data_IF_228206120349
#
_entry.id   IF_228206120349
#
_cell.length_a   1.000
_cell.length_b   1.000
_cell.length_c   1.000
_cell.angle_alpha   90.00
_cell.angle_beta   90.00
_cell.angle_gamma   90.00
#
_symmetry.space_group_name_H-M   'P 1'
#
loop_
_entity.id
_entity.type
_entity.pdbx_description
1 polymer ?
#
# COMPACT_ATOMS: atom_id res chain seq x y z
N UNK A 1 47.83 -14.21 4.36
CA UNK A 1 47.02 -13.13 3.40
C UNK A 1 45.98 -14.21 2.86
N UNK A 2 44.79 -13.25 2.84
CA UNK A 2 43.90 -13.39 2.38
C UNK A 2 43.34 -12.02 1.43
N UNK A 3 43.05 -12.62 -0.06
CA UNK A 3 42.66 -11.43 -1.22
C UNK A 3 41.11 -11.77 -1.28
N UNK A 4 40.84 -10.47 -0.90
CA UNK A 4 39.43 -9.98 -1.70
C UNK A 4 39.26 -9.99 -3.11
N UNK A 5 38.21 -11.02 -3.41
CA UNK A 5 37.67 -10.63 -4.54
C UNK A 5 36.48 -10.46 -5.01
N UNK A 6 36.27 -9.38 -5.42
CA UNK A 6 35.28 -8.62 -5.69
C UNK A 6 34.54 -9.20 -7.02
N UNK A 7 33.31 -9.93 -7.10
CA UNK A 7 33.08 -9.62 -8.74
C UNK A 7 32.30 -8.75 -9.21
N UNK A 8 33.23 -8.66 -10.71
CA UNK A 8 32.38 -7.44 -11.80
C UNK A 8 31.14 -7.88 -12.01
N UNK A 9 30.05 -6.68 -12.11
CA UNK A 9 29.14 -6.84 -12.75
C UNK A 9 29.08 -6.29 -14.15
N UNK A 10 29.14 -6.90 -15.45
CA UNK A 10 28.71 -6.65 -16.26
C UNK A 10 28.56 -8.15 -17.18
N UNK A 11 26.97 -8.18 -17.44
CA UNK A 11 26.29 -9.18 -18.08
C UNK A 11 26.16 -8.16 -19.80
N UNK A 12 27.27 -8.69 -20.44
CA UNK A 12 26.78 -8.17 -22.12
C UNK A 12 25.36 -8.54 -22.77
N UNK A 13 24.93 -8.15 -23.41
CA UNK A 13 23.54 -8.34 -23.99
C UNK A 13 24.19 -9.04 -25.08
N UNK A 14 24.01 -10.21 -25.55
CA UNK A 14 23.95 -10.96 -26.74
C UNK A 14 22.71 -11.19 -27.51
N UNK A 15 22.73 -10.16 -28.49
CA UNK A 15 21.43 -9.64 -29.72
C UNK A 15 21.86 -11.04 -30.62
N UNK A 16 21.08 -11.75 -30.79
CA UNK A 16 20.88 -12.78 -31.66
C UNK A 16 20.56 -12.24 -33.34
N UNK A 17 21.66 -12.42 -34.58
CA UNK A 17 21.29 -11.84 -35.70
C UNK A 17 19.62 -12.49 -36.08
N UNK A 18 18.60 -12.05 -36.82
CA UNK A 18 17.89 -12.45 -37.38
C UNK A 18 18.28 -12.96 -39.07
N UNK A 19 17.32 -14.86 -37.88
CA UNK A 19 17.74 -15.90 -39.51
C UNK A 19 16.35 -15.73 -40.12
N UNK A 20 16.40 -15.53 -41.70
CA UNK A 20 15.22 -15.66 -42.24
C UNK A 20 14.68 -16.97 -42.37
N UNK A 21 13.12 -17.04 -41.81
CA UNK A 21 12.10 -17.53 -42.67
C UNK A 21 11.08 -18.24 -41.40
N UNK A 22 9.81 -17.37 -41.50
CA UNK A 22 8.82 -18.12 -40.95
C UNK A 22 8.26 -18.78 -39.54
N UNK A 23 7.63 -17.90 -39.09
CA UNK A 23 7.13 -18.09 -37.60
C UNK A 23 7.40 -17.09 -36.59
N UNK A 24 7.00 -15.50 -36.68
CA UNK A 24 7.06 -14.89 -35.24
C UNK A 24 5.60 -15.40 -34.40
N UNK A 25 5.31 -16.38 -34.01
CA UNK A 25 4.87 -16.42 -33.06
C UNK A 25 5.20 -17.29 -31.50
N UNK A 26 5.15 -15.70 -30.72
CA UNK A 26 5.32 -15.67 -28.82
C UNK A 26 6.47 -16.36 -28.89
N UNK A 27 7.22 -15.52 -28.01
CA UNK A 27 8.72 -16.08 -27.18
C UNK A 27 8.64 -14.80 -26.05
N UNK A 28 7.95 -13.97 -26.18
CA UNK A 28 7.45 -12.64 -24.94
C UNK A 28 6.77 -13.18 -23.79
N UNK A 29 6.48 -14.68 -23.52
CA UNK A 29 5.42 -15.24 -22.27
C UNK A 29 5.88 -16.30 -21.44
N UNK A 30 7.50 -16.42 -21.15
CA UNK A 30 8.50 -17.54 -20.87
C UNK A 30 9.59 -17.10 -20.40
N UNK A 31 9.62 -16.29 -19.41
CA UNK A 31 10.63 -15.85 -18.14
C UNK A 31 9.72 -14.78 -17.55
N UNK A 32 10.35 -15.07 -15.88
CA UNK A 32 9.59 -14.89 -14.47
C UNK A 32 8.67 -15.92 -13.84
N UNK A 33 8.52 -16.88 -14.03
CA UNK A 33 8.04 -18.03 -13.57
C UNK A 33 9.08 -18.38 -12.33
N UNK A 34 9.45 -18.31 -11.11
CA UNK A 34 10.57 -17.70 -10.65
C UNK A 34 10.64 -17.06 -9.52
N UNK A 35 9.70 -15.96 -9.18
CA UNK A 35 9.08 -15.62 -8.20
C UNK A 35 7.41 -15.65 -8.41
N UNK A 36 6.58 -16.11 -7.52
CA UNK A 36 5.27 -15.52 -7.71
C UNK A 36 5.57 -14.21 -6.13
N UNK A 37 5.63 -13.07 -6.27
CA UNK A 37 5.80 -12.05 -5.29
C UNK A 37 4.38 -12.62 -3.96
N UNK A 38 5.14 -12.67 -3.08
CA UNK A 38 4.27 -12.68 -1.85
C UNK A 38 3.19 -11.85 -1.97
N UNK A 39 2.15 -12.51 -2.67
CA UNK A 39 1.17 -11.51 -2.56
C UNK A 39 0.32 -10.32 -1.62
N UNK A 40 0.97 -9.12 -1.72
CA UNK A 40 0.89 -8.42 -0.56
C UNK A 40 -0.96 -7.99 -0.07
N UNK A 41 -0.78 -7.91 1.35
CA UNK A 41 -2.34 -7.76 1.46
C UNK A 41 -2.49 -6.89 2.16
N UNK A 42 -2.62 -5.58 2.16
CA UNK A 42 -3.08 -4.24 2.74
C UNK A 42 -3.60 -4.74 3.77
N UNK A 43 -3.42 -3.36 5.25
CA UNK A 43 -4.02 -3.86 6.25
C UNK A 43 -5.04 -2.81 6.73
N UNK A 44 -6.05 -2.49 7.17
CA UNK A 44 -6.34 -1.23 7.75
C UNK A 44 -6.70 -1.41 9.19
N UNK A 45 -6.65 -0.02 9.99
CA UNK A 45 -6.89 0.08 10.85
C UNK A 45 -7.36 1.22 11.33
N UNK A 46 -8.28 1.14 12.23
CA UNK A 46 -9.05 2.15 13.22
C UNK A 46 -8.76 2.99 14.18
N UNK A 47 -8.79 4.46 14.46
CA UNK A 47 -8.25 4.91 15.55
C UNK A 47 -9.34 5.68 15.89
N UNK A 48 -9.65 5.29 17.19
CA UNK A 48 -11.32 5.85 17.29
C UNK A 48 -10.92 6.57 18.82
N UNK A 49 -11.50 7.26 19.53
CA UNK A 49 -11.49 7.59 20.71
C UNK A 49 -12.87 6.97 21.45
N UNK A 50 -14.35 6.43 20.68
CA UNK A 50 -15.32 6.41 21.00
C UNK A 50 -15.65 5.44 21.88
N UNK A 51 -14.41 4.79 22.53
CA UNK A 51 -14.73 3.84 23.91
C UNK A 51 -14.34 4.48 25.13
N UNK A 52 -14.24 5.74 25.02
CA UNK A 52 -13.97 6.78 26.31
C UNK A 52 -12.33 6.74 26.31
N UNK A 53 -11.87 6.12 25.33
CA UNK A 53 -9.77 5.81 25.63
C UNK A 53 -9.79 5.81 23.65
N UNK A 54 -8.50 6.62 23.54
CA UNK A 54 -7.78 6.33 22.28
C UNK A 54 -7.63 4.91 21.97
N UNK A 55 -7.97 4.27 20.75
CA UNK A 55 -7.86 2.96 20.71
C UNK A 55 -6.85 2.64 19.39
N UNK A 56 -6.36 2.13 18.80
CA UNK A 56 -6.29 1.29 17.41
C UNK A 56 -6.53 -0.07 16.87
N UNK A 57 -7.04 -0.36 16.38
CA UNK A 57 -7.84 -1.84 16.05
C UNK A 57 -8.18 -1.50 14.62
N UNK A 58 -7.17 -3.41 14.39
CA UNK A 58 -6.80 -4.32 12.76
C UNK A 58 -8.29 -4.66 12.88
N UNK A 59 -9.19 -3.33 11.29
CA UNK A 59 -9.94 -4.49 10.32
C UNK A 59 -10.17 -5.17 9.47
N UNK A 60 -10.52 -6.48 9.60
CA UNK A 60 -10.22 -7.56 8.69
C UNK A 60 -11.00 -7.99 7.81
N UNK A 61 -10.21 -7.96 6.78
CA UNK A 61 -11.11 -7.79 5.22
C UNK A 61 -12.19 -6.89 5.09
N UNK A 62 -11.66 -5.84 4.99
CA UNK A 62 -12.16 -4.81 5.04
C UNK A 62 -13.01 -3.99 3.96
N UNK A 63 -13.82 -3.27 3.36
CA UNK A 63 -14.37 -3.05 2.24
C UNK A 63 -14.20 -0.87 2.34
N UNK A 64 -15.32 -0.58 1.98
CA UNK A 64 -15.25 0.52 1.89
C UNK A 64 -16.57 1.11 2.92
N UNK A 65 -17.12 0.09 3.05
CA UNK A 65 -18.40 0.52 4.37
C UNK A 65 -17.49 0.30 6.04
N UNK A 66 -15.99 0.12 5.61
CA UNK A 66 -14.89 -0.01 7.02
C UNK A 66 -14.55 1.13 7.03
N UNK A 67 -14.75 2.05 6.38
CA UNK A 67 -14.03 3.83 6.41
C UNK A 67 -15.14 4.50 7.24
N UNK A 68 -15.20 4.59 8.56
CA UNK A 68 -16.13 5.19 9.36
C UNK A 68 -15.53 6.92 9.52
N UNK A 69 -16.78 7.50 9.06
CA UNK A 69 -16.92 8.79 8.95
C UNK A 69 -16.33 9.73 9.87
N UNK A 70 -16.79 8.97 10.69
CA UNK A 70 -16.38 9.69 12.75
C UNK A 70 -15.16 9.77 12.77
N UNK A 71 -14.24 8.83 12.70
CA UNK A 71 -13.04 8.46 13.02
C UNK A 71 -11.84 8.49 11.91
N UNK A 72 -10.54 8.16 12.70
CA UNK A 72 -9.37 8.48 11.33
C UNK A 72 -9.03 6.92 10.86
N UNK A 73 -8.51 6.56 9.84
CA UNK A 73 -8.32 5.12 9.35
C UNK A 73 -6.87 5.37 8.73
N UNK A 74 -6.15 3.64 9.15
CA UNK A 74 -4.83 3.97 8.75
C UNK A 74 -4.90 2.78 7.37
N UNK A 75 -4.32 2.50 6.44
CA UNK A 75 -4.72 1.49 5.19
C UNK A 75 -2.69 1.31 5.43
N UNK A 76 -2.52 0.12 5.60
CA UNK A 76 -0.96 0.14 5.20
C UNK A 76 -0.98 -0.75 4.09
N UNK A 77 -0.27 0.11 2.76
CA UNK A 77 -0.34 -0.69 0.99
C UNK A 77 0.85 -0.96 0.52
N UNK A 78 1.93 -1.67 1.87
CA UNK A 78 3.18 -1.65 1.75
C UNK A 78 3.84 -0.39 1.42
N UNK A 79 3.98 0.52 0.21
CA UNK A 79 4.71 1.20 -0.85
C UNK A 79 4.67 2.51 0.09
N UNK A 80 3.14 2.59 0.31
CA UNK A 80 2.42 3.53 0.97
C UNK A 80 1.40 3.47 2.39
N UNK A 81 1.32 4.28 3.28
CA UNK A 81 1.02 4.14 4.22
C UNK A 81 -0.53 5.14 4.26
N UNK A 82 -1.95 4.86 4.38
CA UNK A 82 -2.67 6.47 4.03
C UNK A 82 -3.55 6.53 5.09
N UNK A 83 -3.28 7.77 5.73
CA UNK A 83 -4.09 8.20 6.73
C UNK A 83 -5.27 9.37 6.07
N UNK A 84 -6.14 7.95 6.22
CA UNK A 84 -7.98 8.66 5.29
C UNK A 84 -8.59 9.56 7.20
N UNK A 85 -8.87 10.64 7.04
CA UNK A 85 -9.59 11.13 7.87
C UNK A 85 -10.98 11.68 7.64
N UNK A 86 -12.07 10.60 8.58
CA UNK A 86 -13.40 11.10 8.48
C UNK A 86 -13.75 12.32 8.90
N UNK A 87 -14.73 13.11 7.91
CA UNK A 87 -15.30 14.22 7.86
C UNK A 87 -16.06 14.89 9.31
N UNK A 88 -16.36 13.79 10.13
CA UNK A 88 -16.89 14.04 11.30
C UNK A 88 -15.23 13.57 12.54
N UNK A 89 -14.03 13.32 12.47
CA UNK A 89 -12.90 12.70 12.66
C UNK A 89 -12.61 14.04 13.90
N UNK A 90 -12.04 13.64 14.95
CA UNK A 90 -12.26 14.72 16.07
C UNK A 90 -10.46 15.51 16.09
N UNK A 91 -9.82 16.05 16.65
CA UNK A 91 -8.55 16.22 16.77
C UNK A 91 -7.62 16.00 16.98
N UNK A 92 -7.75 14.96 18.13
CA UNK A 92 -7.03 14.22 19.23
C UNK A 92 -6.97 12.64 18.42
N UNK A 93 -7.93 12.36 17.84
CA UNK A 93 -7.94 11.32 16.87
C UNK A 93 -7.19 11.32 15.02
N UNK A 94 -7.05 12.76 14.85
CA UNK A 94 -6.09 12.81 13.75
C UNK A 94 -4.31 12.92 14.36
N UNK A 95 -4.15 13.67 15.83
CA UNK A 95 -2.95 13.65 16.07
C UNK A 95 -2.36 12.46 16.36
N UNK A 96 -3.19 11.31 17.10
CA UNK A 96 -2.53 9.93 17.24
C UNK A 96 -2.56 8.98 16.14
N UNK A 97 -3.16 9.45 14.97
CA UNK A 97 -3.26 8.46 13.55
C UNK A 97 -1.80 8.97 13.12
N UNK A 98 -1.41 10.07 13.04
CA UNK A 98 -0.05 10.94 12.01
C UNK A 98 0.65 10.34 13.14
N UNK A 99 0.67 10.27 14.35
CA UNK A 99 1.71 9.89 15.34
C UNK A 99 2.09 7.78 15.54
N UNK A 100 0.42 7.82 15.73
CA UNK A 100 0.43 6.00 14.61
C UNK A 100 1.15 5.71 13.71
N UNK A 101 0.94 6.21 12.62
CA UNK A 101 1.21 6.19 11.05
C UNK A 101 3.04 6.28 11.20
N UNK A 102 3.70 7.30 12.67
CA UNK A 102 4.61 7.36 11.87
C UNK A 102 5.43 6.36 12.75
N UNK A 103 4.89 5.95 14.26
CA UNK A 103 5.48 4.62 14.78
C UNK A 103 5.19 3.74 13.90
N UNK A 104 4.72 3.56 13.34
CA UNK A 104 4.21 2.30 12.48
C UNK A 104 5.68 1.80 11.40
N UNK A 105 5.86 3.11 10.67
CA UNK A 105 6.66 3.16 9.74
C UNK A 105 8.07 2.62 10.59
N UNK A 106 8.41 3.22 11.66
CA UNK A 106 9.60 3.06 12.63
C UNK A 106 9.71 2.05 13.00
N UNK A 107 9.05 1.04 13.75
CA UNK A 107 8.86 0.03 14.12
C UNK A 107 9.36 -1.43 13.23
N UNK A 108 9.41 -1.00 11.84
CA UNK A 108 9.65 -2.09 11.00
C UNK A 108 9.07 -3.29 11.07
N UNK A 109 8.08 -3.45 11.23
CA UNK A 109 7.05 -4.46 11.75
C UNK A 109 7.10 -5.62 10.14
N UNK A 110 7.45 -5.03 9.08
CA UNK A 110 7.13 -5.65 7.67
C UNK A 110 8.83 -4.74 7.19
N UNK A 111 9.45 -6.06 6.34
CA UNK A 111 10.14 -5.52 5.05
C UNK A 111 9.48 -4.65 4.36
N UNK A 112 9.88 -2.72 4.70
CA UNK A 112 9.39 -2.06 3.69
C UNK A 112 10.16 -1.28 3.05
N UNK A 113 10.00 -0.79 1.43
CA UNK A 113 11.19 -0.36 0.80
C UNK A 113 11.27 1.24 1.34
N UNK A 114 12.76 1.18 0.98
CA UNK A 114 13.08 2.72 1.84
C UNK A 114 12.41 4.00 2.03
N UNK A 115 11.40 4.09 0.29
CA UNK A 115 10.79 5.13 -0.23
C UNK A 115 9.38 5.24 0.10
N UNK A 116 9.22 4.62 1.69
CA UNK A 116 7.63 4.31 1.90
C UNK A 116 7.17 5.92 2.03
N UNK A 117 5.81 6.01 1.78
CA UNK A 117 5.25 7.36 2.21
C UNK A 117 4.25 7.83 2.87
N UNK A 118 4.02 8.52 4.15
CA UNK A 118 2.40 8.48 4.30
C UNK A 118 1.59 9.98 3.70
N UNK A 119 0.97 9.59 3.10
CA UNK A 119 0.01 10.14 2.40
C UNK A 119 -1.68 10.56 3.15
N UNK A 120 -1.68 11.47 3.61
CA UNK A 120 -3.34 11.79 3.99
C UNK A 120 -4.37 12.36 3.60
N UNK A 121 -5.10 11.72 3.01
CA UNK A 121 -6.44 11.71 2.24
C UNK A 121 -8.08 12.00 3.08
N UNK A 122 -8.75 12.90 2.83
CA UNK A 122 -9.99 13.31 3.49
C UNK A 122 -10.80 12.65 2.64
N UNK A 123 -12.06 12.42 3.76
CA UNK A 123 -13.25 11.83 3.21
C UNK A 123 -13.55 12.54 1.72
N UNK A 124 -13.99 12.37 0.58
CA UNK A 124 -14.69 12.59 -0.46
C UNK A 124 -13.81 13.06 -1.07
N UNK A 125 -12.12 13.17 -0.78
CA UNK A 125 -11.06 13.62 -1.56
C UNK A 125 -10.42 12.59 -1.84
N UNK A 126 -10.66 11.31 -1.81
CA UNK A 126 -9.97 9.76 -1.62
C UNK A 126 -9.55 9.61 -3.87
N UNK A 127 -7.83 9.77 -3.55
CA UNK A 127 -7.12 9.14 -4.66
C UNK A 127 -7.88 7.90 -5.91
N UNK A 128 -7.74 7.99 -6.89
CA UNK A 128 -7.74 6.18 -7.31
C UNK A 128 -7.19 5.41 -7.42
N UNK A 129 -5.45 5.74 -6.73
CA UNK A 129 -4.67 4.95 -5.90
C UNK A 129 -5.18 4.37 -4.75
N UNK A 130 -5.60 4.91 -3.87
CA UNK A 130 -6.45 4.16 -2.33
C UNK A 130 -7.71 3.71 -3.17
N UNK A 131 -8.43 4.31 -3.61
CA UNK A 131 -9.79 3.40 -4.38
C UNK A 131 -9.36 2.17 -4.48
N UNK A 132 -8.15 2.07 -5.28
CA UNK A 132 -7.90 0.49 -5.83
C UNK A 132 -7.84 -0.62 -4.23
N UNK A 133 -6.84 -0.12 -3.43
CA UNK A 133 -7.37 -1.34 -1.75
C UNK A 133 -8.26 -1.67 -1.67
N UNK A 134 -9.64 -1.43 -2.54
CA UNK A 134 -10.60 -1.94 -2.08
C UNK A 134 -11.73 -2.31 -3.13
N UNK A 135 -12.06 -3.68 -2.78
CA UNK A 135 -12.49 -4.71 -3.72
C UNK A 135 -14.02 -4.23 -4.99
N UNK A 136 -14.27 -3.16 -4.13
CA UNK A 136 -15.74 -2.18 -4.46
C UNK A 136 -15.87 -0.90 -4.48
N UNK A 137 -15.82 -0.18 -5.21
CA UNK A 137 -15.75 1.08 -4.48
C UNK A 137 -17.21 2.11 -5.19
N UNK A 138 -17.69 3.30 -4.33
CA UNK A 138 -19.13 3.96 -4.48
C UNK A 138 -18.69 5.31 -4.58
N UNK A 139 -18.68 6.11 -5.20
CA UNK A 139 -18.68 7.40 -5.10
C UNK A 139 -19.34 8.46 -4.36
N UNK A 140 -20.88 8.06 -4.53
CA UNK A 140 -21.98 8.22 -3.55
C UNK A 140 -22.05 8.24 -2.47
N UNK A 141 -21.39 6.60 -1.93
CA UNK A 141 -21.84 5.92 0.15
C UNK A 141 -21.68 7.76 0.75
N UNK A 142 -20.92 8.49 0.69
CA UNK A 142 -20.40 9.44 1.63
C UNK A 142 -21.28 10.62 1.13
N UNK A 143 -21.89 11.12 0.09
CA UNK A 143 -22.38 11.83 -0.42
C UNK A 143 -24.02 11.91 0.20
N UNK A 144 -24.25 10.93 0.97
CA UNK A 144 -25.59 10.78 1.33
C UNK A 144 -25.88 11.23 2.96
N UNK A 145 -24.99 11.50 3.69
CA UNK A 145 -25.20 11.93 4.86
C UNK A 145 -25.58 13.50 4.90
N UNK A 146 -27.07 13.60 4.92
CA UNK A 146 -27.53 14.87 5.10
C UNK A 146 -28.36 15.07 6.63
#
# INVERSE_FOLDING_TARGET
>A
MSILSTPDRTKSLLIPKPHENGGFRNQFGEWEEGRKPRSFQARLYQVSDKRGRLAVEEISNFDQESLDGDDVMILDAQNSIYVWIGAGANPEEKEEAENTAQKYLQQGALPRPGDTTIEVVHQGEETPTFKGFFRKWDDNLFQNVN
#
